data_IF_256036995377
#
_entry.id   IF_256036995377
#
_cell.length_a   1.000
_cell.length_b   1.000
_cell.length_c   1.000
_cell.angle_alpha   90.00
_cell.angle_beta   90.00
_cell.angle_gamma   90.00
#
_symmetry.space_group_name_H-M   'P 1'
#
loop_
_entity.id
_entity.type
_entity.pdbx_description
1 polymer ?
#
# COMPACT_ATOMS: atom_id res chain seq x y z
N UNK A 1 -10.26 0.09 -19.94
CA UNK A 1 -11.18 0.18 -19.03
C UNK A 1 -10.61 0.16 -17.52
N UNK A 2 -10.06 -1.18 -17.48
CA UNK A 2 -9.04 -1.18 -15.88
C UNK A 2 -8.92 0.15 -15.07
N UNK A 3 -7.88 0.31 -16.02
CA UNK A 3 -7.21 1.73 -15.33
C UNK A 3 -7.98 2.49 -15.25
N UNK A 4 -9.14 3.28 -15.37
CA UNK A 4 -10.33 4.12 -15.29
C UNK A 4 -11.01 3.46 -13.40
N UNK A 5 -11.34 2.04 -13.78
CA UNK A 5 -11.90 1.69 -12.69
C UNK A 5 -10.96 1.81 -11.53
N UNK A 6 -9.75 1.54 -11.61
CA UNK A 6 -8.94 1.39 -10.49
C UNK A 6 -8.47 2.83 -10.03
N UNK A 7 -8.55 3.88 -10.91
CA UNK A 7 -8.38 5.55 -10.47
C UNK A 7 -9.86 5.85 -9.69
N UNK A 8 -10.63 5.67 -10.73
CA UNK A 8 -12.16 6.02 -9.68
C UNK A 8 -12.19 5.00 -8.30
N UNK A 9 -12.06 3.83 -8.15
CA UNK A 9 -11.53 2.91 -6.63
C UNK A 9 -10.97 4.04 -5.61
N UNK A 10 -9.54 4.32 -6.23
CA UNK A 10 -8.52 4.62 -5.73
C UNK A 10 -8.94 6.31 -5.03
N UNK A 11 -9.80 7.15 -6.01
CA UNK A 11 -10.33 8.31 -5.49
C UNK A 11 -11.33 7.87 -4.22
N UNK A 12 -12.87 7.32 -4.56
CA UNK A 12 -13.28 7.37 -3.70
C UNK A 12 -13.01 6.65 -2.39
N UNK A 13 -11.82 5.89 -2.62
CA UNK A 13 -11.58 5.18 -1.21
C UNK A 13 -10.52 6.21 -0.19
N UNK A 14 -10.10 6.34 -1.05
CA UNK A 14 -9.04 7.82 -0.26
C UNK A 14 -10.16 9.02 0.00
N UNK A 15 -10.96 9.32 -0.51
CA UNK A 15 -12.07 10.40 0.21
C UNK A 15 -12.54 9.89 1.73
N UNK A 16 -13.23 9.05 1.46
CA UNK A 16 -13.89 7.91 2.71
C UNK A 16 -12.68 7.69 3.57
N UNK A 17 -11.57 7.47 3.48
CA UNK A 17 -10.59 7.05 4.22
C UNK A 17 -10.13 8.33 5.59
N UNK A 18 -9.72 9.39 4.37
CA UNK A 18 -9.91 10.82 4.87
C UNK A 18 -10.99 11.10 5.83
N UNK A 19 -11.83 11.15 5.37
CA UNK A 19 -13.71 11.68 6.38
C UNK A 19 -13.67 10.84 7.37
N UNK A 20 -13.46 9.53 7.52
CA UNK A 20 -13.33 8.98 8.51
C UNK A 20 -12.66 9.07 9.70
N UNK A 21 -11.46 9.11 9.06
CA UNK A 21 -10.05 9.39 9.92
C UNK A 21 -10.00 10.77 10.83
N UNK A 22 -10.93 11.33 10.02
CA UNK A 22 -11.20 12.85 10.31
C UNK A 22 -11.84 13.01 11.30
N UNK A 23 -13.14 12.27 11.52
CA UNK A 23 -14.66 12.22 12.00
C UNK A 23 -13.76 11.30 13.30
N UNK A 24 -12.91 10.22 13.41
CA UNK A 24 -12.69 9.41 14.40
C UNK A 24 -11.10 10.00 15.40
N UNK A 25 -10.66 11.03 14.59
CA UNK A 25 -9.40 11.81 15.09
C UNK A 25 -10.56 13.02 16.08
N UNK A 26 -11.44 14.05 15.27
CA UNK A 26 -11.98 15.10 16.22
C UNK A 26 -12.97 14.55 17.21
N UNK A 27 -13.22 13.36 17.33
CA UNK A 27 -15.03 13.00 17.88
C UNK A 27 -14.31 12.43 19.32
N UNK A 28 -15.20 12.32 20.36
CA UNK A 28 -14.89 12.52 21.82
C UNK A 28 -15.56 11.16 21.92
N UNK A 29 -15.57 10.12 21.63
CA UNK A 29 -16.71 9.03 21.76
C UNK A 29 -15.42 7.71 20.83
N UNK A 30 -14.07 7.53 20.97
CA UNK A 30 -13.00 6.57 21.69
C UNK A 30 -13.53 5.08 22.32
N UNK A 31 -13.93 5.67 23.67
CA UNK A 31 -14.31 4.26 23.97
C UNK A 31 -15.13 5.47 25.64
N UNK A 32 -16.26 4.43 25.63
CA UNK A 32 -17.33 4.64 26.39
C UNK A 32 -17.85 4.28 27.44
N UNK A 33 -18.42 4.52 28.71
CA UNK A 33 -18.94 3.70 29.38
C UNK A 33 -20.70 3.86 29.08
N UNK A 34 -21.61 2.26 29.38
CA UNK A 34 -22.43 1.83 29.48
C UNK A 34 -23.76 2.70 30.40
N UNK A 35 -24.83 3.01 29.52
CA UNK A 35 -25.25 4.36 30.00
C UNK A 35 -26.27 3.83 31.15
N UNK A 36 -26.41 2.33 31.09
CA UNK A 36 -27.44 1.49 32.19
C UNK A 36 -26.46 1.19 33.55
N UNK A 37 -24.77 1.42 33.70
CA UNK A 37 -24.60 1.50 35.40
C UNK A 37 -23.85 2.73 35.11
N UNK A 38 -24.54 2.90 36.29
CA UNK A 38 -23.60 4.59 36.92
C UNK A 38 -22.35 4.57 37.02
N UNK A 39 -21.51 4.82 36.08
CA UNK A 39 -20.23 4.49 35.99
C UNK A 39 -19.95 6.13 36.07
N UNK A 40 -18.70 6.06 37.06
CA UNK A 40 -18.36 8.13 37.09
C UNK A 40 -17.44 8.35 35.93
N UNK A 41 -17.04 7.66 34.93
CA UNK A 41 -16.16 7.67 33.92
C UNK A 41 -17.31 8.03 32.62
N UNK A 42 -17.49 8.79 31.73
CA UNK A 42 -18.32 9.25 30.25
C UNK A 42 -18.09 8.25 29.42
N UNK A 43 -16.92 9.49 28.60
CA UNK A 43 -16.54 9.06 27.28
C UNK A 43 -15.09 9.48 27.11
N UNK A 44 -14.42 9.11 26.54
CA UNK A 44 -12.88 9.77 26.32
C UNK A 44 -12.99 9.36 24.44
N UNK A 45 -12.05 10.30 23.82
CA UNK A 45 -11.64 10.30 22.55
C UNK A 45 -10.23 11.07 23.11
N UNK A 46 -9.99 10.98 21.45
CA UNK A 46 -8.23 11.71 21.47
C UNK A 46 -7.94 12.58 22.28
N UNK A 47 -8.25 13.82 22.43
CA UNK A 47 -8.18 15.17 22.48
C UNK A 47 -9.28 15.65 24.08
N UNK A 48 -10.16 15.07 24.21
CA UNK A 48 -11.58 15.51 24.86
C UNK A 48 -12.06 14.01 25.95
N UNK A 49 -12.15 14.39 26.93
CA UNK A 49 -12.34 13.55 28.35
C UNK A 49 -13.49 13.68 29.22
N UNK A 50 -14.48 13.35 29.35
CA UNK A 50 -15.83 13.38 29.70
C UNK A 50 -15.86 12.29 30.88
N UNK A 51 -16.24 13.35 32.24
CA UNK A 51 -16.47 12.56 33.68
C UNK A 51 -17.21 13.01 34.10
N UNK A 52 -18.22 12.21 35.18
CA UNK A 52 -19.13 12.46 35.78
C UNK A 52 -18.69 11.69 37.43
N UNK A 53 -17.76 12.87 37.77
CA UNK A 53 -17.64 12.76 39.37
C UNK A 53 -16.46 11.74 39.63
N UNK A 54 -15.63 11.47 38.32
CA UNK A 54 -14.31 10.20 38.55
C UNK A 54 -13.66 10.89 39.75
N UNK A 55 -13.42 10.16 40.77
CA UNK A 55 -11.74 10.63 41.35
C UNK A 55 -10.71 9.62 41.20
N UNK A 56 -9.54 10.23 40.89
CA UNK A 56 -8.68 9.83 40.24
C UNK A 56 -7.75 8.59 41.32
N UNK A 57 -7.49 7.38 41.54
CA UNK A 57 -6.78 6.76 42.62
C UNK A 57 -5.27 7.47 42.63
N UNK A 58 -4.77 7.97 43.45
CA UNK A 58 -3.30 8.50 43.41
C UNK A 58 -3.39 10.11 42.92
N UNK A 59 -5.14 10.80 43.25
CA UNK A 59 -4.88 12.64 43.04
C UNK A 59 -4.73 12.84 44.92
N UNK A 60 -3.90 13.22 45.08
CA UNK A 60 -3.51 14.32 46.25
C UNK A 60 -4.00 14.62 46.91
N UNK A 61 -5.19 15.28 46.47
CA UNK A 61 -6.24 16.06 46.59
C UNK A 61 -7.89 15.80 46.49
N UNK A 62 -7.63 14.80 45.93
CA UNK A 62 -8.91 13.52 46.35
C UNK A 62 -10.14 14.09 45.22
N UNK A 63 -9.57 15.02 43.96
CA UNK A 63 -10.83 16.06 43.75
C UNK A 63 -12.06 14.97 42.53
N UNK A 64 -12.82 15.79 43.02
CA UNK A 64 -14.07 14.93 41.83
C UNK A 64 -14.10 15.64 40.48
N UNK A 65 -13.63 14.88 39.21
CA UNK A 65 -13.72 15.40 37.81
C UNK A 65 -15.05 15.15 37.51
N UNK A 66 -15.60 16.37 37.18
CA UNK A 66 -17.27 16.62 36.16
C UNK A 66 -16.99 17.52 35.01
N UNK A 67 -17.45 17.34 34.01
CA UNK A 67 -17.56 18.03 33.14
C UNK A 67 -16.69 16.96 31.79
N UNK A 68 -16.58 17.67 30.52
CA UNK A 68 -16.22 17.22 29.70
C UNK A 68 -14.85 18.87 29.52
N UNK A 69 -13.27 17.79 29.64
CA UNK A 69 -12.35 18.84 29.71
C UNK A 69 -11.41 18.32 28.28
N UNK A 70 -10.62 19.25 27.85
CA UNK A 70 -9.27 19.19 27.07
C UNK A 70 -8.38 18.55 28.04
N UNK A 71 -8.25 17.17 26.90
CA UNK A 71 -6.90 16.33 27.92
C UNK A 71 -5.69 16.84 28.46
N UNK A 72 -5.37 18.28 27.83
CA UNK A 72 -3.83 18.68 27.86
C UNK A 72 -4.57 19.91 28.75
N UNK A 73 -5.79 20.09 29.33
CA UNK A 73 -5.76 20.84 30.59
C UNK A 73 -5.26 21.02 32.11
N UNK A 74 -4.24 22.03 32.00
CA UNK A 74 -3.73 22.08 33.54
C UNK A 74 -4.47 21.41 34.81
N UNK A 75 -5.70 21.25 34.80
CA UNK A 75 -6.51 20.30 35.44
C UNK A 75 -6.49 19.02 36.04
N UNK A 76 -5.42 18.29 35.04
CA UNK A 76 -4.62 17.33 34.71
C UNK A 76 -3.60 17.28 35.34
N UNK A 77 -2.44 18.00 35.43
CA UNK A 77 -1.38 18.34 35.43
C UNK A 77 -0.81 17.10 36.68
N UNK A 78 -1.50 17.09 37.86
CA UNK A 78 -1.07 15.99 38.88
C UNK A 78 -1.49 14.85 38.29
N UNK A 79 -2.01 14.62 37.63
CA UNK A 79 -2.31 12.84 37.21
C UNK A 79 -2.33 12.75 35.89
N UNK A 80 -1.74 13.48 34.72
CA UNK A 80 -1.81 13.14 33.69
C UNK A 80 -0.92 12.11 33.30
N UNK A 81 -0.26 11.27 33.86
CA UNK A 81 0.51 9.96 33.58
C UNK A 81 -0.89 8.75 33.90
N UNK A 82 -1.94 9.32 34.26
CA UNK A 82 -2.86 8.17 34.60
C UNK A 82 -4.02 8.39 33.53
N UNK A 83 -4.53 9.58 33.14
CA UNK A 83 -5.18 10.02 32.34
C UNK A 83 -4.66 9.88 30.58
N UNK A 84 -2.88 10.02 30.65
CA UNK A 84 -2.62 10.05 29.24
C UNK A 84 -1.40 9.54 29.30
N UNK A 85 -1.21 7.65 29.77
CA UNK A 85 -0.24 7.09 29.39
C UNK A 85 0.51 7.44 28.16
N UNK A 86 2.37 6.41 28.63
CA UNK A 86 2.77 7.21 26.72
C UNK A 86 2.26 6.14 26.18
N UNK A 87 1.69 5.17 26.16
CA UNK A 87 1.41 4.45 24.65
C UNK A 87 -0.30 5.55 24.22
N UNK A 88 -0.88 6.14 24.99
CA UNK A 88 -2.40 6.91 24.31
C UNK A 88 -1.57 7.99 23.62
N UNK A 89 -0.29 8.60 24.11
CA UNK A 89 0.12 9.63 23.47
C UNK A 89 1.02 9.41 21.79
N UNK A 90 1.35 8.02 22.10
CA UNK A 90 1.75 7.24 20.74
C UNK A 90 0.77 6.91 19.66
N UNK A 91 -0.55 6.90 20.31
CA UNK A 91 -2.02 7.00 19.49
C UNK A 91 -2.06 7.79 19.17
N UNK A 92 -1.81 9.43 19.64
CA UNK A 92 -2.43 10.72 19.02
C UNK A 92 -1.56 10.85 18.44
N UNK A 93 -0.01 10.80 18.53
CA UNK A 93 0.78 11.03 17.37
C UNK A 93 0.70 9.95 15.96
N UNK A 94 0.34 8.93 16.33
CA UNK A 94 0.44 8.00 15.06
C UNK A 94 -0.91 8.55 14.67
N UNK A 95 -2.11 8.78 15.13
CA UNK A 95 -3.26 9.64 14.29
C UNK A 95 -3.37 10.49 13.56
N UNK A 96 -1.88 11.50 14.11
CA UNK A 96 -1.75 12.91 13.16
C UNK A 96 -0.86 12.36 12.57
N UNK A 97 -0.40 11.80 12.22
CA UNK A 97 0.55 11.35 10.96
C UNK A 97 -0.47 10.49 10.08
N UNK A 98 -1.27 9.39 10.62
CA UNK A 98 -2.33 8.76 9.44
C UNK A 98 -3.29 10.04 9.21
N UNK A 99 -3.61 10.77 9.73
CA UNK A 99 -4.60 12.07 9.46
C UNK A 99 -3.79 12.90 7.97
N UNK A 100 -2.67 13.48 8.61
CA UNK A 100 -1.56 14.10 7.59
C UNK A 100 -1.65 12.88 6.09
N UNK A 101 -1.16 11.94 6.38
CA UNK A 101 -1.08 11.02 5.11
C UNK A 101 -2.08 10.76 4.75
N UNK A 102 -3.40 10.52 4.80
CA UNK A 102 -4.79 10.15 4.48
C UNK A 102 -4.88 11.62 3.63
N UNK A 103 -4.74 13.04 4.42
CA UNK A 103 -5.13 14.29 3.44
C UNK A 103 -3.92 14.37 2.19
N UNK A 104 -2.53 14.55 2.43
CA UNK A 104 -1.79 13.99 1.42
C UNK A 104 -2.26 12.83 0.22
N UNK A 105 -2.76 11.90 0.64
CA UNK A 105 -2.56 10.90 -0.26
C UNK A 105 -3.99 10.91 -0.98
N UNK A 106 -5.33 11.86 -0.49
CA UNK A 106 -6.54 12.17 -0.88
C UNK A 106 -6.35 13.31 -1.74
N UNK A 107 -5.52 14.31 -1.56
CA UNK A 107 -5.23 15.43 -2.44
C UNK A 107 -4.37 14.91 -3.69
N UNK A 108 -3.56 13.88 -3.71
CA UNK A 108 -2.59 13.86 -4.85
C UNK A 108 -3.86 12.89 -5.80
N UNK A 109 -4.66 12.20 -4.93
CA UNK A 109 -5.51 11.04 -5.70
C UNK A 109 -6.50 12.11 -6.37
N UNK A 110 -7.10 13.35 -5.92
CA UNK A 110 -8.11 13.89 -6.82
C UNK A 110 -7.06 15.11 -7.73
N UNK A 111 -5.32 15.03 -7.58
CA UNK A 111 -5.02 15.93 -8.72
C UNK A 111 -5.17 14.97 -9.97
N UNK A 112 -5.20 14.09 -9.61
CA UNK A 112 -5.40 12.70 -10.94
C UNK A 112 -6.61 13.02 -12.10
N UNK A 113 -7.78 13.63 -11.57
CA UNK A 113 -8.71 14.03 -12.14
C UNK A 113 -8.58 14.88 -13.18
N UNK A 114 -7.92 15.78 -13.38
CA UNK A 114 -7.64 16.86 -14.34
C UNK A 114 -6.89 16.43 -15.65
N UNK A 115 -7.34 16.38 -16.70
CA UNK A 115 -6.34 15.58 -17.69
C UNK A 115 -5.06 16.53 -18.21
N UNK A 116 -5.11 17.27 -17.98
CA UNK A 116 -4.29 18.71 -18.52
C UNK A 116 -2.80 18.29 -16.78
N UNK A 117 -3.04 17.80 -15.73
CA UNK A 117 -2.31 17.47 -14.62
C UNK A 117 -2.31 16.09 -14.78
N UNK A 118 -2.78 15.34 -15.11
CA UNK A 118 -2.71 13.83 -15.34
C UNK A 118 -1.48 13.90 -16.35
N UNK A 119 -2.01 14.22 -17.75
CA UNK A 119 -0.84 14.15 -18.72
C UNK A 119 0.27 15.12 -18.72
N UNK A 120 0.66 15.90 -17.80
CA UNK A 120 1.68 16.88 -17.83
C UNK A 120 2.85 15.96 -16.58
N UNK A 121 2.16 16.05 -15.19
CA UNK A 121 2.77 15.16 -13.97
C UNK A 121 2.92 13.99 -14.26
N UNK A 122 2.05 13.65 -14.20
CA UNK A 122 1.85 11.78 -14.12
C UNK A 122 2.62 10.45 -15.05
N UNK A 123 1.88 11.24 -16.18
CA UNK A 123 2.20 10.33 -17.85
C UNK A 123 3.27 10.19 -17.77
N UNK A 124 4.24 10.73 -17.90
CA UNK A 124 5.81 10.61 -17.59
C UNK A 124 6.58 10.16 -16.68
N UNK A 125 6.03 10.10 -15.39
CA UNK A 125 6.75 9.71 -14.05
C UNK A 125 5.57 8.84 -13.31
N UNK A 126 5.59 7.62 -13.50
CA UNK A 126 5.16 6.24 -12.63
C UNK A 126 4.98 6.33 -10.93
N UNK A 127 6.39 6.71 -11.34
CA UNK A 127 7.03 6.45 -9.66
C UNK A 127 5.96 7.53 -8.56
N UNK A 128 5.54 8.11 -9.14
CA UNK A 128 4.42 9.22 -8.24
C UNK A 128 2.86 8.30 -7.92
N UNK A 129 2.91 7.24 -8.68
CA UNK A 129 1.34 6.38 -8.09
C UNK A 129 1.95 5.37 -7.14
N UNK A 130 3.53 4.93 -7.02
CA UNK A 130 4.27 4.60 -6.09
C UNK A 130 4.39 5.05 -4.74
N UNK A 131 4.52 5.99 -4.99
CA UNK A 131 4.58 6.99 -3.53
C UNK A 131 3.46 7.14 -2.56
N UNK A 132 1.99 7.82 -4.16
CA UNK A 132 1.19 7.57 -3.37
C UNK A 132 0.44 6.71 -2.48
N UNK A 133 0.95 5.68 -3.27
CA UNK A 133 -0.08 4.35 -2.70
C UNK A 133 0.73 3.75 -1.23
N UNK A 134 2.60 4.12 -1.53
CA UNK A 134 3.00 3.72 -0.42
C UNK A 134 2.79 4.57 1.00
N UNK A 135 2.26 5.81 0.75
CA UNK A 135 1.61 6.99 1.65
C UNK A 135 0.44 6.56 2.00
N UNK A 136 -0.84 5.84 1.48
CA UNK A 136 -1.92 5.18 2.01
C UNK A 136 -1.62 3.55 2.78
N UNK A 137 -0.91 2.65 2.09
CA UNK A 137 -0.23 1.62 2.55
C UNK A 137 0.12 1.84 4.17
N UNK A 138 1.21 3.18 4.08
CA UNK A 138 1.74 3.30 5.34
C UNK A 138 0.81 3.50 6.69
N UNK A 139 -0.30 4.69 5.91
CA UNK A 139 -1.51 5.09 6.53
C UNK A 139 -2.40 3.83 7.50
N UNK A 140 -2.60 2.75 6.48
CA UNK A 140 -3.29 1.80 6.62
C UNK A 140 -2.64 0.82 7.79
N UNK A 141 -1.68 0.80 7.43
CA UNK A 141 -0.04 -0.12 8.64
C UNK A 141 -0.36 0.73 9.74
N UNK A 142 -0.31 2.26 10.32
CA UNK A 142 -0.22 2.86 11.46
C UNK A 142 -1.71 2.80 11.87
N UNK A 143 -2.98 2.87 10.57
CA UNK A 143 -4.53 2.13 11.57
C UNK A 143 -4.37 1.10 12.03
N UNK A 144 -3.86 0.27 11.80
CA UNK A 144 -4.01 -0.93 12.37
C UNK A 144 -3.03 -1.06 13.77
N UNK A 145 -1.94 -0.73 13.85
CA UNK A 145 -1.00 -0.52 15.29
C UNK A 145 -2.10 -0.12 16.33
N UNK A 146 -2.56 1.39 15.57
CA UNK A 146 -3.55 1.91 16.48
C UNK A 146 -4.62 1.17 17.01
N UNK A 147 -5.10 0.76 16.27
CA UNK A 147 -6.79 -0.30 16.36
C UNK A 147 -6.08 -1.44 17.71
N UNK A 148 -4.84 -2.06 17.01
CA UNK A 148 -5.06 -3.45 17.93
C UNK A 148 -3.76 -2.58 19.53
N UNK A 149 -3.58 -1.39 19.70
CA UNK A 149 -2.81 -1.10 20.85
C UNK A 149 -4.00 -0.62 21.52
N UNK A 150 -4.85 -0.03 21.05
CA UNK A 150 -5.67 0.73 22.04
C UNK A 150 -6.73 -0.02 21.93
N UNK A 151 -7.14 -1.48 21.75
CA UNK A 151 -8.14 -2.25 22.05
C UNK A 151 -7.64 -3.01 23.42
N UNK A 152 -5.98 -3.29 22.93
CA UNK A 152 -5.26 -4.16 23.93
C UNK A 152 -5.23 -3.37 25.52
N UNK A 153 -5.23 -1.94 25.60
CA UNK A 153 -5.09 -1.43 26.93
C UNK A 153 -5.89 -0.85 27.41
N UNK A 154 -7.48 -0.73 26.24
CA UNK A 154 -8.50 -0.16 27.23
C UNK A 154 -9.00 -1.69 27.83
N UNK A 155 -8.58 -2.80 28.00
CA UNK A 155 -9.20 -4.14 28.39
C UNK A 155 -8.14 -4.12 30.13
N UNK A 156 -7.07 -2.90 29.99
CA UNK A 156 -6.55 -2.76 31.29
C UNK A 156 -6.98 -2.04 32.06
N UNK A 157 -7.22 -2.64 33.03
CA UNK A 157 -7.71 -2.18 34.59
C UNK A 157 -6.81 -1.45 35.07
N UNK A 158 -5.82 -1.03 34.80
CA UNK A 158 -4.59 -0.19 34.97
C UNK A 158 -4.64 1.43 34.12
N UNK A 159 -5.37 1.37 33.16
CA UNK A 159 -6.11 2.23 32.56
C UNK A 159 -7.09 3.42 32.58
N UNK A 160 -8.29 2.06 33.15
CA UNK A 160 -9.70 2.74 33.46
C UNK A 160 -9.81 1.39 34.40
N UNK A 161 -10.44 2.22 35.88
CA UNK A 161 -11.29 1.35 36.58
C UNK A 161 -12.34 0.57 36.25
N UNK A 162 -12.61 -0.84 36.18
CA UNK A 162 -13.36 -1.73 35.82
C UNK A 162 -13.98 -1.33 34.04
N UNK A 163 -13.10 -2.04 33.27
CA UNK A 163 -12.95 -1.75 32.13
C UNK A 163 -14.16 -2.80 30.99
N UNK A 164 -14.78 -3.56 32.10
CA UNK A 164 -15.79 -4.54 31.67
C UNK A 164 -17.04 -3.20 31.54
N UNK A 165 -16.92 -2.54 32.22
CA UNK A 165 -18.54 -1.73 32.37
C UNK A 165 -17.98 -0.53 30.81
N UNK A 166 -17.04 -0.37 30.31
CA UNK A 166 -16.82 0.24 28.91
C UNK A 166 -16.95 -0.46 27.85
N UNK A 167 -16.89 0.12 26.64
CA UNK A 167 -16.90 -0.25 25.43
C UNK A 167 -15.97 0.51 24.06
N UNK A 168 -15.36 -0.02 23.34
CA UNK A 168 -15.46 0.77 22.26
C UNK A 168 -16.54 0.99 21.19
N UNK A 169 -16.57 2.20 21.07
CA UNK A 169 -17.42 3.23 20.78
C UNK A 169 -17.05 3.61 19.00
N UNK A 170 -18.40 4.07 18.54
CA UNK A 170 -18.76 4.58 17.12
C UNK A 170 -16.95 5.32 15.85
N UNK A 171 -16.64 6.09 17.08
CA UNK A 171 -15.41 7.03 16.75
C UNK A 171 -14.44 6.08 16.11
N UNK A 172 -14.16 5.21 17.43
CA UNK A 172 -13.02 4.39 17.15
C UNK A 172 -12.67 2.94 16.07
N UNK A 173 -14.85 2.76 16.04
CA UNK A 173 -14.91 1.81 14.68
C UNK A 173 -14.63 2.52 13.23
N UNK A 174 -14.62 4.11 13.63
CA UNK A 174 -14.55 4.89 12.08
C UNK A 174 -13.20 4.92 12.18
N UNK A 175 -12.26 4.89 12.49
CA UNK A 175 -10.91 4.81 12.82
C UNK A 175 -10.48 3.49 12.03
N UNK A 176 -11.10 2.59 12.78
CA UNK A 176 -10.19 0.99 12.05
C UNK A 176 -11.02 0.83 10.64
N UNK A 177 -11.96 1.35 10.28
CA UNK A 177 -12.75 1.67 9.01
C UNK A 177 -12.17 2.60 8.03
N UNK A 178 -11.47 3.28 8.19
CA UNK A 178 -10.72 4.35 7.60
C UNK A 178 -9.45 3.61 6.85
N UNK A 179 -8.83 2.75 7.99
CA UNK A 179 -7.62 2.18 7.93
C UNK A 179 -7.74 1.05 6.38
N UNK A 180 -8.75 0.02 6.83
CA UNK A 180 -9.28 -0.54 5.34
C UNK A 180 -9.58 0.14 3.91
N UNK A 181 -10.16 0.95 4.12
CA UNK A 181 -10.27 2.19 2.84
C UNK A 181 -8.47 2.50 2.78
N UNK A 182 -7.93 3.21 3.08
CA UNK A 182 -6.69 3.60 2.79
C UNK A 182 -5.81 2.43 2.37
N UNK A 183 -6.14 1.14 2.96
CA UNK A 183 -5.43 -0.01 2.27
C UNK A 183 -5.98 -0.35 1.04
N UNK A 184 -7.35 -0.45 0.29
CA UNK A 184 -7.82 -0.60 -0.01
C UNK A 184 -7.35 0.34 -1.48
N UNK A 185 -7.78 1.82 -1.02
CA UNK A 185 -7.15 2.80 -2.24
C UNK A 185 -5.56 2.57 -2.66
N UNK A 186 -5.25 2.66 -1.31
CA UNK A 186 -3.06 2.10 -1.95
C UNK A 186 -3.25 0.41 -2.58
N UNK A 187 -3.87 -0.26 -2.59
CA UNK A 187 -3.47 -1.43 -3.41
C UNK A 187 -3.92 -1.11 -4.72
N UNK A 188 -5.09 -0.45 -5.01
CA UNK A 188 -5.70 0.19 -6.35
C UNK A 188 -4.38 1.19 -7.27
N UNK A 189 -4.33 2.05 -6.49
CA UNK A 189 -3.03 3.18 -6.73
C UNK A 189 -1.59 2.31 -7.51
N UNK A 190 -1.17 1.01 -6.24
CA UNK A 190 -0.27 0.30 -6.79
C UNK A 190 -0.42 -0.47 -7.81
N UNK A 191 -1.59 -1.13 -8.15
CA UNK A 191 -1.82 -1.88 -9.29
C UNK A 191 -1.42 -0.81 -10.44
N UNK A 192 -2.60 0.14 -9.95
CA UNK A 192 -2.24 1.22 -11.34
C UNK A 192 -0.88 1.71 -11.54
N UNK A 193 0.08 1.96 -10.17
CA UNK A 193 1.16 2.38 -10.68
C UNK A 193 2.13 1.19 -11.60
N UNK A 194 1.81 0.07 -11.38
CA UNK A 194 2.33 -1.36 -12.27
C UNK A 194 1.96 -1.43 -13.67
N UNK A 195 0.61 -0.97 -13.54
CA UNK A 195 -0.14 -1.06 -15.09
C UNK A 195 0.90 -0.06 -15.91
N UNK A 196 0.92 1.21 -15.41
CA UNK A 196 1.51 2.63 -16.19
C UNK A 196 3.31 2.25 -16.28
N UNK A 197 3.79 1.60 -15.31
CA UNK A 197 5.30 1.24 -15.53
C UNK A 197 5.41 -0.26 -16.68
N UNK A 198 4.60 -1.07 -16.82
CA UNK A 198 4.77 -2.09 -18.13
C UNK A 198 4.32 -0.96 -19.45
N UNK A 199 3.15 -0.06 -19.31
CA UNK A 199 3.15 0.72 -20.28
C UNK A 199 4.56 1.04 -20.84
N UNK A 200 4.89 2.12 -19.99
CA UNK A 200 6.69 2.33 -20.37
C UNK A 200 7.40 1.33 -20.87
N UNK A 201 7.44 0.34 -20.72
CA UNK A 201 8.76 -0.48 -20.39
C UNK A 201 8.41 -1.09 -22.28
N UNK A 202 7.24 -1.83 -22.04
CA UNK A 202 6.92 -2.67 -22.92
C UNK A 202 5.69 -1.96 -24.47
N UNK A 203 5.81 -0.84 -24.60
CA UNK A 203 4.84 0.09 -25.18
C UNK A 203 3.71 -0.24 -25.09
N UNK A 204 2.54 0.63 -25.90
CA UNK A 204 1.22 0.46 -26.10
C UNK A 204 0.82 -0.59 -26.36
N UNK A 205 0.31 -1.47 -26.04
CA UNK A 205 0.07 -3.00 -26.33
C UNK A 205 -0.75 -2.60 -27.92
N UNK A 206 -2.00 -1.92 -27.79
CA UNK A 206 -2.39 -1.45 -29.04
C UNK A 206 -1.98 -0.81 -30.04
N UNK A 207 -0.76 0.34 -29.65
CA UNK A 207 -0.06 0.49 -30.62
C UNK A 207 0.95 -0.17 -31.43
N UNK A 208 1.59 -1.39 -30.86
CA UNK A 208 2.38 -2.21 -31.20
C UNK A 208 1.54 -3.15 -31.91
N UNK A 209 0.09 -3.75 -31.26
CA UNK A 209 -0.48 -4.20 -32.44
C UNK A 209 -1.06 -4.04 -33.39
N UNK A 210 -1.39 -2.77 -33.48
CA UNK A 210 -1.80 -2.18 -34.80
C UNK A 210 -0.78 -1.90 -35.67
N UNK A 211 0.15 -1.34 -35.14
CA UNK A 211 1.38 -1.29 -36.25
C UNK A 211 2.02 -2.76 -36.71
N UNK A 212 1.59 -3.43 -35.89
CA UNK A 212 2.27 -4.99 -36.68
C UNK A 212 1.34 -5.72 -37.41
N UNK A 213 -0.14 -5.21 -37.48
CA UNK A 213 -1.42 -5.79 -38.10
C UNK A 213 -1.22 -4.74 -39.64
N UNK A 214 -0.60 -3.59 -39.30
CA UNK A 214 -0.58 -2.66 -40.51
C UNK A 214 0.41 -3.44 -41.33
N UNK A 215 1.80 -3.27 -40.62
CA UNK A 215 3.00 -4.28 -41.68
C UNK A 215 2.59 -5.49 -42.44
N UNK A 216 2.19 -6.19 -41.86
CA UNK A 216 1.01 -7.47 -42.02
C UNK A 216 0.99 -7.57 -43.05
N UNK A 217 -0.65 -6.37 -43.14
CA UNK A 217 -1.11 -6.13 -44.56
C UNK A 217 -0.55 -5.64 -45.44
N UNK A 218 0.63 -4.51 -45.19
CA UNK A 218 1.54 -3.98 -46.65
C UNK A 218 2.26 -5.20 -47.37
N UNK A 219 2.96 -6.63 -46.61
CA UNK A 219 3.34 -7.65 -46.73
C UNK A 219 2.57 -8.03 -47.71
N UNK A 220 1.10 -8.61 -47.14
CA UNK A 220 0.20 -8.85 -48.07
C UNK A 220 0.10 -8.60 -49.74
N UNK A 221 -0.41 -7.19 -49.12
CA UNK A 221 -0.22 -6.10 -50.35
C UNK A 221 0.62 -6.51 -51.61
N UNK A 222 1.99 -6.24 -50.73
CA UNK A 222 3.49 -6.40 -51.89
C UNK A 222 3.46 -8.16 -52.43
N UNK A 223 2.58 -9.03 -51.43
CA UNK A 223 2.77 -10.11 -52.08
C UNK A 223 1.70 -10.27 -53.42
N UNK A 224 0.46 -10.05 -53.56
CA UNK A 224 -0.23 -9.47 -54.54
C UNK A 224 0.49 -9.31 -55.50
N UNK A 225 0.84 -7.76 -55.08
CA UNK A 225 1.47 -7.28 -56.12
C UNK A 225 2.57 -8.32 -56.87
N UNK A 226 3.69 -8.55 -56.08
CA UNK A 226 4.19 -9.74 -56.88
C UNK A 226 3.79 -10.88 -57.69
N UNK A 227 2.69 -11.51 -57.16
CA UNK A 227 2.04 -12.30 -57.72
C UNK A 227 1.64 -11.83 -59.24
N UNK A 228 1.07 -10.77 -59.54
CA UNK A 228 0.14 -10.02 -60.34
C UNK A 228 0.94 -9.53 -61.63
N UNK A 229 2.28 -9.03 -61.01
CA UNK A 229 3.71 -8.75 -62.11
C UNK A 229 4.58 -9.90 -62.46
N UNK A 230 4.06 -11.02 -62.15
CA UNK A 230 4.92 -12.36 -62.43
C UNK A 230 4.43 -12.48 -64.09
N UNK A 231 5.04 -12.38 -65.20
CA UNK A 231 5.05 -12.62 -66.53
C UNK A 231 4.72 -14.30 -66.88
N UNK A 232 3.52 -14.59 -66.99
CA UNK A 232 3.16 -15.96 -67.20
C UNK A 232 4.16 -16.80 -67.56
N UNK A 233 5.12 -17.67 -66.09
CA UNK A 233 5.11 -18.96 -66.56
C UNK A 233 4.02 -19.63 -67.39
N UNK A 234 4.51 -20.03 -68.44
CA UNK A 234 3.52 -21.01 -69.02
C UNK A 234 3.74 -22.34 -68.40
N UNK A 235 2.21 -22.83 -67.77
CA UNK A 235 2.08 -24.53 -67.44
C UNK A 235 2.31 -25.47 -68.56
N UNK A 236 3.62 -25.43 -68.99
CA UNK A 236 3.74 -26.87 -69.47
C UNK A 236 3.52 -27.76 -68.91
N UNK A 237 2.51 -28.69 -69.17
CA UNK A 237 2.20 -29.96 -68.87
C UNK A 237 2.37 -30.67 -70.30
N UNK A 238 3.69 -31.58 -70.43
CA UNK A 238 3.58 -32.56 -71.41
C UNK A 238 4.17 -33.60 -70.90
N UNK A 239 3.15 -34.73 -70.84
CA UNK A 239 3.23 -36.02 -70.61
C UNK A 239 4.80 -36.63 -71.06
N UNK A 240 5.03 -37.49 -70.05
CA UNK A 240 5.84 -38.78 -70.78
C UNK A 240 5.27 -39.67 -69.13
N UNK A 241 4.73 -40.96 -70.10
CA UNK A 241 4.67 -42.52 -69.38
C UNK A 241 5.23 -43.13 -69.87
N UNK A 242 5.01 -44.67 -69.06
CA UNK A 242 6.35 -45.10 -68.17
C UNK A 242 7.37 -46.28 -68.98
N UNK A 243 8.03 -46.89 -68.27
CA UNK A 243 7.89 -47.99 -67.79
C UNK A 243 8.60 -48.16 -66.75
N UNK A 244 7.91 -49.82 -65.85
CA UNK A 244 7.86 -50.61 -64.90
C UNK A 244 9.01 -50.97 -64.29
N UNK A 245 8.76 -50.93 -63.06
CA UNK A 245 9.75 -52.25 -62.21
C UNK A 245 10.60 -52.96 -62.71
N UNK A 246 11.44 -53.05 -61.20
CA UNK A 246 11.37 -53.90 -60.09
C UNK A 246 12.14 -53.07 -58.86
N UNK A 247 11.86 -53.57 -57.58
CA UNK A 247 11.01 -54.62 -56.96
C UNK A 247 12.67 -54.66 -55.32
N UNK A 248 11.36 -54.81 -54.87
CA UNK A 248 12.27 -54.89 -53.06
C UNK A 248 12.39 -53.50 -52.20
N UNK A 249 12.43 -53.45 -51.05
CA UNK A 249 11.72 -54.72 -49.86
C UNK A 249 10.95 -53.92 -48.68
N UNK A 250 10.39 -54.80 -48.26
CA UNK A 250 10.14 -54.42 -46.43
C UNK A 250 11.01 -54.52 -45.67
N UNK A 251 10.63 -53.79 -44.09
CA UNK A 251 11.76 -53.84 -43.02
C UNK A 251 11.80 -52.37 -42.64
N UNK A 252 10.83 -51.69 -41.65
CA UNK A 252 11.15 -51.83 -40.16
C UNK A 252 12.41 -51.87 -39.48
N UNK A 253 12.06 -51.21 -37.98
CA UNK A 253 13.24 -50.68 -37.26
C UNK A 253 14.15 -49.70 -36.98
N UNK A 254 13.27 -48.81 -35.83
CA UNK A 254 13.89 -48.56 -34.74
C UNK A 254 15.34 -48.01 -34.13
N UNK A 255 15.42 -47.22 -33.57
CA UNK A 255 16.29 -46.30 -32.66
C UNK A 255 17.11 -47.32 -32.02
N UNK A 256 17.91 -46.19 -31.73
CA UNK A 256 18.95 -46.32 -30.34
C UNK A 256 20.56 -46.74 -30.41
N UNK A 257 21.06 -45.74 -29.34
CA UNK A 257 22.47 -46.03 -28.83
C UNK A 257 23.62 -45.85 -29.53
N UNK A 258 24.84 -45.16 -28.77
CA UNK A 258 25.17 -44.49 -27.85
C UNK A 258 26.71 -44.88 -27.29
N UNK A 259 27.17 -43.74 -26.78
CA UNK A 259 28.69 -43.54 -26.35
C UNK A 259 29.86 -43.24 -26.78
N UNK A 260 30.81 -42.06 -26.25
CA UNK A 260 30.90 -42.26 -25.02
C UNK A 260 32.20 -41.16 -25.17
N UNK A 261 33.03 -40.09 -25.05
CA UNK A 261 33.84 -39.84 -23.62
C UNK A 261 34.97 -39.05 -24.17
N UNK A 262 34.78 -38.58 -22.58
CA UNK A 262 36.29 -38.00 -22.20
C UNK A 262 36.73 -36.26 -23.10
N UNK A 263 37.67 -35.48 -22.29
CA UNK A 263 38.26 -34.42 -22.84
C UNK A 263 38.61 -33.12 -22.09
N UNK A 264 38.80 -33.04 -20.96
CA UNK A 264 39.42 -31.67 -20.59
C UNK A 264 39.12 -30.33 -20.66
N UNK A 265 38.86 -29.12 -19.38
CA UNK A 265 39.77 -28.71 -19.27
C UNK A 265 39.33 -28.04 -18.20
N UNK A 266 39.96 -27.66 -17.06
CA UNK A 266 39.56 -27.32 -15.54
C UNK A 266 39.62 -25.45 -15.62
N UNK A 267 39.18 -24.62 -14.40
CA UNK A 267 39.77 -23.85 -13.59
C UNK A 267 38.53 -23.82 -12.27
N UNK A 268 39.36 -23.58 -11.08
CA UNK A 268 38.94 -23.60 -9.77
C UNK A 268 38.39 -22.15 -9.24
N UNK A 269 37.94 -22.63 -8.54
CA UNK A 269 37.85 -21.54 -7.19
C UNK A 269 36.12 -20.84 -6.37
N UNK A 270 35.75 -20.95 -5.93
CA UNK A 270 35.74 -21.54 -4.09
C UNK A 270 35.10 -20.31 -3.29
N UNK A 271 34.09 -21.00 -2.91
CA UNK A 271 33.69 -19.63 -1.45
C UNK A 271 34.49 -20.03 -0.68
N UNK A 272 33.96 -19.66 1.03
CA UNK A 272 32.73 -18.70 1.39
C UNK A 272 33.05 -17.50 2.26
N UNK A 273 32.95 -17.69 3.64
CA UNK A 273 31.47 -17.35 4.60
C UNK A 273 31.21 -16.01 5.47
N UNK A 274 30.03 -16.20 5.87
CA UNK A 274 29.39 -16.02 7.14
C UNK A 274 29.68 -14.79 8.33
N UNK A 275 28.81 -14.05 9.00
CA UNK A 275 28.34 -13.43 9.87
C UNK A 275 29.46 -12.41 11.02
N UNK A 276 29.17 -11.20 11.17
CA UNK A 276 29.50 -10.59 12.35
C UNK A 276 29.46 -8.60 12.84
N UNK A 277 28.52 -8.97 13.69
CA UNK A 277 28.64 -7.59 14.46
C UNK A 277 29.26 -6.35 15.05
N UNK A 278 27.99 -5.42 15.14
CA UNK A 278 28.52 -4.52 16.20
C UNK A 278 29.19 -3.35 15.94
N UNK A 279 28.17 -1.72 15.93
CA UNK A 279 29.13 -1.44 17.12
C UNK A 279 29.46 -0.05 16.64
N UNK A 280 29.40 1.15 17.06
CA UNK A 280 30.17 2.38 17.59
C UNK A 280 29.90 3.24 16.14
N UNK A 281 29.01 4.08 16.47
CA UNK A 281 28.96 6.07 17.26
C UNK A 281 30.12 5.94 17.81
N UNK A 282 30.61 7.34 17.38
CA UNK A 282 31.64 8.03 17.77
C UNK A 282 31.69 9.56 17.07
N UNK A 283 31.73 10.80 17.66
CA UNK A 283 31.81 12.01 17.59
C UNK A 283 31.11 13.21 17.03
N UNK A 284 30.95 14.22 17.58
CA UNK A 284 31.67 14.66 19.43
C UNK A 284 30.22 15.79 19.67
N UNK A 285 30.24 16.14 21.04
CA UNK A 285 29.38 17.18 21.60
C UNK A 285 30.83 18.20 21.35
N UNK A 286 30.29 19.47 21.28
CA UNK A 286 30.80 20.55 22.04
C UNK A 286 29.44 22.07 22.41
N UNK A 287 29.13 21.62 24.40
CA UNK A 287 28.45 23.63 24.74
C UNK A 287 29.12 23.02 25.80
N UNK A 288 29.42 23.96 26.18
CA UNK A 288 28.74 25.08 27.54
C UNK A 288 29.06 26.49 27.05
N UNK A 289 27.92 27.16 27.09
CA UNK A 289 28.17 28.77 27.71
C UNK A 289 26.93 28.61 28.34
N UNK A 290 27.20 28.72 29.95
CA UNK A 290 26.59 29.81 30.91
C UNK A 290 26.33 31.41 30.57
N UNK A 291 25.52 31.84 30.50
CA UNK A 291 25.39 33.04 30.72
C UNK A 291 23.67 33.40 30.40
N UNK A 292 23.01 33.82 31.65
CA UNK A 292 22.77 34.83 32.27
C UNK A 292 21.68 36.56 31.18
N UNK A 293 20.73 36.43 31.53
CA UNK A 293 20.25 37.97 31.49
C UNK A 293 18.42 37.53 31.69
N UNK A 294 18.10 38.19 33.00
CA UNK A 294 16.51 38.08 33.17
C UNK A 294 16.30 37.68 34.51
#
# INVERSE_FOLDING_TARGET
MATVVLLRTGIVCSVIAFVFMFIAFSSPYWYKSWTRVHSSFGNIGLWHICLNGFIMPRDPVMKSYVGCWWIHSTEFDAVEMQIMPVWFRFIQAFCVFTLIADLLGMVFTILYIPEGIRSRLYTKRPRMFFINSALLLGAALLVFIIALVFAEMTNDSSFMPRPWMNYLSWSYGLCVVSGFFSAFGGMALFVLGLLYADKEANGDPGVTSAAELAARQKELEKQDEAMRNQPGMIMSSVHQAPPTHPQYGSGSALTYRGGGSMGHMAYQHGPPPIYGSRGALKRPHPSPRSGLWG
#
